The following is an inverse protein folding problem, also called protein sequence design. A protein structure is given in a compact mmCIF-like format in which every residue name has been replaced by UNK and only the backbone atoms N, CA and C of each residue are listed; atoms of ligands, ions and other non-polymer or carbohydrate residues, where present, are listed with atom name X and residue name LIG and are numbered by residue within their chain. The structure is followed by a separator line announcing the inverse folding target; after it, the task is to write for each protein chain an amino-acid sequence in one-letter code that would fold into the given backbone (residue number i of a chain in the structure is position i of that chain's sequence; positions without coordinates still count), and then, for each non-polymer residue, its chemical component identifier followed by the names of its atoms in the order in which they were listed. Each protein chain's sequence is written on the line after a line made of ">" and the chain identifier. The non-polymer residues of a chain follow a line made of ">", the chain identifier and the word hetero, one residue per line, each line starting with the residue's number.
data_IF_119660668852
#
_entry.id   IF_119660668852
#
_cell.length_a   1.000
_cell.length_b   1.000
_cell.length_c   1.000
_cell.angle_alpha   90.00
_cell.angle_beta   90.00
_cell.angle_gamma   90.00
#
_symmetry.space_group_name_H-M   'P 1'
#
loop_
_entity.id
_entity.type
_entity.pdbx_description
1 polymer ?
#
# COMPACT_ATOMS: atom_id res chain seq x y z
N UNK A 1 60.97 -6.45 -10.82
CA UNK A 1 60.48 -6.29 -9.99
C UNK A 1 59.89 -4.80 -10.44
N UNK A 2 60.21 -3.96 -10.90
CA UNK A 2 59.17 -3.01 -11.67
C UNK A 2 58.05 -3.35 -12.52
N UNK A 3 57.68 -4.77 -13.20
CA UNK A 3 57.07 -5.23 -13.73
C UNK A 3 55.79 -5.53 -12.66
N UNK A 4 56.08 -6.53 -12.08
CA UNK A 4 55.38 -6.52 -10.74
C UNK A 4 54.43 -5.65 -9.98
N UNK A 5 54.80 -4.69 -9.77
CA UNK A 5 54.40 -3.41 -9.10
C UNK A 5 52.86 -2.53 -10.42
N UNK A 6 53.66 -2.86 -11.63
CA UNK A 6 52.34 -1.85 -12.61
C UNK A 6 51.16 -3.24 -12.57
N UNK A 7 51.60 -4.31 -12.50
CA UNK A 7 50.40 -4.75 -12.57
C UNK A 7 49.07 -5.30 -11.41
N UNK A 8 49.97 -5.33 -9.98
CA UNK A 8 48.77 -5.23 -9.06
C UNK A 8 48.37 -3.82 -8.93
N UNK A 9 49.18 -2.54 -8.82
CA UNK A 9 48.52 -1.45 -8.39
C UNK A 9 48.09 -0.55 -9.58
N UNK A 10 48.31 -0.98 -10.85
CA UNK A 10 47.09 -0.12 -11.66
C UNK A 10 46.03 -0.76 -11.37
N UNK A 11 45.61 -1.55 -10.98
CA UNK A 11 43.86 -2.46 -11.39
C UNK A 11 43.96 -2.11 -9.59
N UNK A 12 44.39 -1.63 -8.56
CA UNK A 12 43.79 -0.98 -7.42
C UNK A 12 43.81 0.36 -7.06
N UNK A 13 44.37 0.74 -7.93
CA UNK A 13 44.25 2.44 -7.89
C UNK A 13 43.01 2.58 -9.14
N UNK A 14 42.90 1.56 -10.59
CA UNK A 14 41.57 2.40 -10.97
C UNK A 14 40.38 1.66 -10.42
N UNK A 15 40.36 1.05 -9.37
CA UNK A 15 39.62 0.37 -8.69
C UNK A 15 39.25 1.63 -7.69
N UNK A 16 40.17 2.23 -7.18
CA UNK A 16 40.12 3.30 -5.91
C UNK A 16 38.89 4.23 -6.86
N UNK A 17 39.64 4.77 -7.75
CA UNK A 17 39.27 5.79 -8.97
C UNK A 17 37.88 6.19 -9.39
N UNK A 18 37.68 4.50 -9.90
CA UNK A 18 35.95 4.33 -10.75
C UNK A 18 35.54 4.29 -9.37
N UNK A 19 35.77 3.59 -8.23
CA UNK A 19 34.83 3.83 -6.75
C UNK A 19 34.43 5.18 -6.11
N UNK A 20 35.51 5.99 -6.32
CA UNK A 20 35.57 7.27 -6.10
C UNK A 20 34.61 8.10 -7.28
N UNK A 21 34.48 8.18 -8.51
CA UNK A 21 33.75 8.27 -9.70
C UNK A 21 32.51 7.99 -8.99
N UNK A 22 32.20 6.60 -8.50
CA UNK A 22 30.57 6.46 -8.69
C UNK A 22 30.46 6.72 -7.15
N UNK A 23 30.75 6.81 -6.02
CA UNK A 23 30.83 7.27 -5.07
C UNK A 23 30.23 9.27 -5.21
N UNK A 24 30.73 9.80 -6.54
CA UNK A 24 30.61 11.65 -6.32
C UNK A 24 29.61 11.24 -7.47
N UNK A 25 29.39 10.53 -8.12
CA UNK A 25 27.65 9.71 -8.64
C UNK A 25 26.45 10.12 -7.65
N UNK A 26 26.39 8.67 -6.69
CA UNK A 26 25.88 8.69 -5.60
C UNK A 26 25.50 9.87 -4.60
N UNK A 27 26.76 10.84 -4.63
CA UNK A 27 26.67 11.54 -3.77
C UNK A 27 25.57 12.85 -4.46
N UNK A 28 26.01 13.18 -5.41
CA UNK A 28 25.31 14.04 -6.40
C UNK A 28 24.14 13.81 -6.67
N UNK A 29 23.26 12.34 -6.89
CA UNK A 29 21.91 12.43 -7.24
C UNK A 29 21.30 11.83 -5.70
N UNK A 30 22.15 11.92 -5.15
CA UNK A 30 21.39 11.77 -3.20
C UNK A 30 21.62 13.20 -2.57
N UNK A 31 22.15 13.97 -2.94
CA UNK A 31 22.11 15.48 -2.35
C UNK A 31 20.92 16.44 -3.31
N UNK A 32 20.70 16.19 -4.52
CA UNK A 32 19.95 16.69 -5.31
C UNK A 32 18.26 16.20 -5.13
N UNK A 33 17.85 15.01 -4.02
CA UNK A 33 16.47 14.79 -3.86
C UNK A 33 16.60 13.87 -2.59
N UNK A 34 16.77 12.88 -2.07
CA UNK A 34 16.56 12.46 -0.82
C UNK A 34 17.23 13.01 0.43
N UNK A 35 18.68 14.01 0.33
CA UNK A 35 19.31 14.56 1.04
C UNK A 35 18.46 15.40 2.01
N UNK A 36 17.79 16.06 1.33
CA UNK A 36 16.84 17.12 1.94
C UNK A 36 15.58 16.36 3.08
N UNK A 37 14.98 15.44 2.64
CA UNK A 37 14.27 14.73 2.93
C UNK A 37 15.16 13.89 4.53
N UNK A 38 16.38 13.55 4.17
CA UNK A 38 16.73 12.82 5.21
C UNK A 38 17.37 13.71 6.01
N UNK A 39 18.07 14.70 5.88
CA UNK A 39 18.14 15.60 6.81
C UNK A 39 17.50 16.51 7.95
N UNK A 40 16.31 16.68 6.93
CA UNK A 40 15.07 17.22 7.96
C UNK A 40 14.43 16.24 9.12
N UNK A 41 14.10 15.07 8.90
CA UNK A 41 14.09 13.33 10.04
C UNK A 41 14.98 13.31 10.45
N UNK A 42 16.31 14.10 10.54
CA UNK A 42 17.32 13.38 11.31
C UNK A 42 17.56 14.67 12.39
N UNK A 43 17.20 15.86 11.70
CA UNK A 43 17.73 17.05 12.67
C UNK A 43 17.02 17.41 14.01
N UNK A 44 17.61 17.52 15.01
CA UNK A 44 16.37 17.60 16.10
C UNK A 44 15.94 18.54 16.80
N UNK A 45 15.28 19.11 16.01
CA UNK A 45 14.47 20.37 15.66
C UNK A 45 14.00 20.86 17.09
N UNK A 46 13.33 20.13 17.47
CA UNK A 46 12.75 20.37 19.06
C UNK A 46 13.95 20.92 20.12
N UNK A 47 15.22 20.25 19.55
CA UNK A 47 16.08 20.96 20.49
C UNK A 47 17.16 22.70 20.40
N UNK A 48 17.29 23.06 19.21
CA UNK A 48 17.46 23.68 18.58
C UNK A 48 16.70 25.00 18.88
N UNK A 49 15.29 24.53 18.59
CA UNK A 49 14.34 25.81 19.55
C UNK A 49 13.90 26.22 20.76
N UNK A 50 14.26 25.14 21.46
CA UNK A 50 13.99 25.13 23.19
C UNK A 50 15.54 26.31 23.57
N UNK A 51 16.12 26.14 22.98
CA UNK A 51 17.51 26.89 22.81
C UNK A 51 17.41 28.37 22.41
N UNK A 52 16.58 28.73 21.54
CA UNK A 52 16.62 29.84 20.97
C UNK A 52 14.77 30.33 21.56
N UNK A 53 14.28 29.81 22.63
CA UNK A 53 13.12 30.52 23.05
C UNK A 53 12.98 30.57 24.68
N UNK A 54 14.18 31.77 24.77
CA UNK A 54 13.74 32.41 25.79
C UNK A 54 13.25 33.59 25.20
N UNK A 55 11.67 33.47 25.80
CA UNK A 55 10.76 34.66 25.15
C UNK A 55 10.07 34.68 23.95
N UNK A 56 8.52 34.80 24.38
CA UNK A 56 7.76 34.94 23.58
C UNK A 56 7.09 34.14 22.06
N UNK A 57 6.85 33.75 21.85
CA UNK A 57 6.37 32.87 20.49
C UNK A 57 5.17 31.57 20.49
N UNK A 58 3.98 32.24 21.61
CA UNK A 58 3.09 31.42 21.55
C UNK A 58 2.19 30.36 20.58
N UNK A 59 2.02 31.02 19.55
CA UNK A 59 1.21 30.73 18.33
C UNK A 59 2.10 30.00 17.42
N UNK A 60 2.72 30.63 16.82
CA UNK A 60 3.93 29.51 16.11
C UNK A 60 4.24 28.27 16.42
N UNK A 61 4.45 28.12 17.89
CA UNK A 61 5.17 27.15 18.34
C UNK A 61 4.41 26.19 18.63
N UNK A 62 3.08 26.47 18.61
CA UNK A 62 1.86 24.92 18.50
C UNK A 62 2.05 24.12 17.68
N UNK A 63 2.15 24.91 16.19
CA UNK A 63 2.43 24.26 15.27
C UNK A 63 3.81 23.00 14.86
N UNK A 64 4.81 23.81 16.01
CA UNK A 64 6.11 22.81 15.84
C UNK A 64 5.86 21.59 16.62
N UNK A 65 5.12 21.86 17.58
CA UNK A 65 4.69 20.01 18.32
C UNK A 65 4.17 19.45 16.96
N UNK A 66 3.70 19.49 15.96
CA UNK A 66 3.71 18.64 14.47
C UNK A 66 4.57 18.57 13.75
N UNK A 67 5.98 19.35 14.13
CA UNK A 67 6.86 18.87 13.49
C UNK A 67 7.38 17.56 14.26
N UNK A 68 7.15 17.29 15.39
CA UNK A 68 7.19 15.43 15.61
C UNK A 68 6.23 14.53 14.75
N UNK A 69 5.53 15.07 14.09
CA UNK A 69 5.02 14.15 13.05
C UNK A 69 5.76 14.15 11.71
N UNK A 70 7.49 14.93 11.23
CA UNK A 70 7.80 14.57 10.51
C UNK A 70 8.40 13.84 10.89
N UNK A 71 8.69 12.99 12.32
CA UNK A 71 10.11 12.04 12.63
C UNK A 71 8.88 10.69 11.71
N UNK A 72 7.17 10.88 11.41
CA UNK A 72 6.75 9.57 10.77
C UNK A 72 7.49 9.54 9.41
N UNK A 73 7.93 10.35 9.02
CA UNK A 73 8.64 10.61 7.03
C UNK A 73 9.61 9.47 7.67
N UNK A 74 10.24 8.91 9.02
CA UNK A 74 11.26 8.09 8.68
C UNK A 74 10.95 6.13 8.92
N UNK A 75 9.04 6.76 8.34
CA UNK A 75 8.39 5.44 8.33
C UNK A 75 8.69 5.20 6.90
N UNK A 76 8.49 6.20 6.10
CA UNK A 76 8.89 6.16 4.33
C UNK A 76 10.50 5.29 4.45
N UNK A 77 11.15 5.80 5.55
CA UNK A 77 12.99 5.53 5.42
C UNK A 77 12.92 3.50 5.76
N UNK A 78 11.47 3.26 6.25
CA UNK A 78 11.50 1.87 6.83
C UNK A 78 11.18 1.10 5.14
N UNK A 79 10.24 1.69 4.37
CA UNK A 79 10.10 0.94 3.09
C UNK A 79 11.09 0.99 2.32
N UNK A 80 12.25 2.13 2.19
CA UNK A 80 13.09 1.93 1.66
C UNK A 80 14.36 1.15 2.36
N UNK A 81 14.21 0.65 3.44
CA UNK A 81 15.63 0.15 4.01
C UNK A 81 15.58 -1.68 4.78
N UNK A 82 13.94 -1.61 4.96
CA UNK A 82 12.98 -3.15 4.33
C UNK A 82 13.05 -3.41 2.88
N UNK A 83 13.43 -3.90 2.29
CA UNK A 83 13.71 -4.36 0.94
C UNK A 83 12.41 -5.64 0.99
N UNK A 84 11.30 -4.79 0.85
CA UNK A 84 9.76 -5.58 0.73
C UNK A 84 9.48 -5.82 -0.21
N UNK A 85 10.09 -5.95 -1.27
CA UNK A 85 9.96 -6.32 -2.52
C UNK A 85 10.95 -7.45 -2.56
N UNK A 86 11.94 -7.45 -2.03
CA UNK A 86 13.07 -8.73 -1.75
C UNK A 86 12.23 -9.94 -1.33
N UNK A 87 11.95 -8.98 -0.08
CA UNK A 87 11.64 -10.56 1.29
C UNK A 87 9.91 -10.83 0.82
N UNK A 88 9.39 -9.88 0.25
CA UNK A 88 8.12 -10.51 -0.33
C UNK A 88 8.61 -11.87 -1.76
N UNK A 89 9.23 -11.36 -2.43
CA UNK A 89 9.56 -12.22 -3.22
C UNK A 89 10.30 -13.83 -2.60
N UNK A 90 10.92 -13.58 -1.91
CA UNK A 90 11.79 -14.73 -0.75
C UNK A 90 10.51 -15.24 0.06
N UNK A 91 9.78 -14.41 0.39
CA UNK A 91 8.82 -15.41 1.60
C UNK A 91 7.73 -15.91 0.44
N UNK A 92 7.53 -15.55 -1.04
CA UNK A 92 6.72 -15.99 -1.98
C UNK A 92 7.00 -17.62 -2.81
N UNK A 93 8.64 -17.42 -2.51
CA UNK A 93 9.65 -19.01 -2.64
C UNK A 93 9.53 -19.68 -1.94
N UNK A 94 10.19 -19.43 -0.52
CA UNK A 94 10.59 -20.06 0.41
C UNK A 94 9.34 -20.66 1.56
N UNK A 95 8.38 -19.72 1.77
CA UNK A 95 7.01 -20.11 2.95
C UNK A 95 5.64 -20.49 2.20
N UNK A 96 5.77 -20.53 0.77
CA UNK A 96 4.58 -21.55 0.37
C UNK A 96 3.30 -20.59 0.61
N UNK A 97 3.37 -19.53 0.82
CA UNK A 97 2.36 -18.42 1.82
C UNK A 97 1.79 -18.24 -0.04
N UNK A 98 0.31 -17.80 -0.21
CA UNK A 98 -0.17 -17.53 -1.16
C UNK A 98 0.32 -15.99 -1.51
N UNK A 99 0.47 -15.83 -3.01
CA UNK A 99 0.70 -14.61 -3.34
C UNK A 99 0.14 -13.45 -3.58
N UNK A 100 -1.07 -14.08 -3.50
CA UNK A 100 -2.70 -13.71 -3.15
C UNK A 100 -2.54 -12.71 -1.78
N UNK A 101 -2.47 -13.71 -0.73
CA UNK A 101 -2.21 -12.97 0.40
C UNK A 101 -1.43 -11.87 1.01
N UNK A 102 -0.18 -11.98 0.60
CA UNK A 102 1.04 -10.50 0.09
C UNK A 102 0.72 -9.51 -0.47
N UNK A 103 0.00 -10.27 -1.76
CA UNK A 103 -0.61 -8.61 -2.26
C UNK A 103 -1.35 -7.56 -1.46
N UNK A 104 -2.10 -8.36 -0.95
CA UNK A 104 -3.16 -7.66 -0.41
C UNK A 104 -2.68 -7.20 1.29
N UNK A 105 -1.72 -7.91 1.79
CA UNK A 105 -1.45 -7.51 3.13
C UNK A 105 -0.74 -6.74 3.32
N UNK A 106 0.63 -6.40 2.44
CA UNK A 106 0.90 -5.09 2.28
C UNK A 106 0.70 -3.68 1.98
N UNK A 107 -0.63 -3.44 1.35
CA UNK A 107 -1.91 -2.46 1.16
C UNK A 107 -2.19 -1.94 2.65
N UNK A 108 -2.82 -3.32 2.61
CA UNK A 108 -3.47 -3.22 4.40
C UNK A 108 -2.58 -2.59 5.89
N UNK A 109 -1.33 -3.10 5.76
CA UNK A 109 -0.21 -2.69 6.67
C UNK A 109 -0.14 -1.03 6.53
N UNK A 110 0.06 -0.54 5.30
CA UNK A 110 0.16 0.99 4.98
C UNK A 110 -0.89 2.14 5.34
N UNK A 111 -2.17 1.18 4.95
CA UNK A 111 -3.42 1.90 5.32
C UNK A 111 -3.69 2.37 7.20
N UNK A 112 -2.93 1.17 7.50
CA UNK A 112 -3.52 1.07 9.19
C UNK A 112 -2.36 1.87 9.52
N UNK A 113 -0.85 2.22 9.26
CA UNK A 113 0.31 3.39 9.55
C UNK A 113 -0.66 4.49 9.09
N UNK A 114 -1.24 4.99 7.88
CA UNK A 114 -1.75 6.13 7.76
C UNK A 114 -2.96 6.14 8.62
N UNK A 115 -3.26 5.25 8.67
CA UNK A 115 -4.95 6.01 9.69
C UNK A 115 -4.29 6.61 11.18
N UNK A 116 -3.17 5.28 11.83
CA UNK A 116 -2.28 5.97 12.93
C UNK A 116 -2.41 7.51 12.87
N UNK A 117 -1.28 7.93 11.86
CA UNK A 117 -1.09 8.89 11.03
C UNK A 117 -1.93 10.33 11.44
N UNK A 118 -3.29 9.90 10.62
CA UNK A 118 -4.15 10.75 10.51
C UNK A 118 -5.12 10.77 11.72
N UNK A 119 -5.24 9.64 12.88
CA UNK A 119 -5.32 9.14 14.49
C UNK A 119 -4.79 10.68 14.95
N UNK A 120 -3.48 10.67 14.92
CA UNK A 120 -2.37 11.63 15.27
C UNK A 120 -2.77 13.24 15.52
N UNK A 121 -2.99 12.72 14.36
CA UNK A 121 -3.20 14.57 13.37
C UNK A 121 -4.51 15.22 13.77
N UNK A 122 -5.58 14.65 13.51
CA UNK A 122 -6.65 14.89 13.77
C UNK A 122 -7.18 15.07 15.56
N UNK A 123 -6.09 14.19 16.11
CA UNK A 123 -5.89 14.27 17.98
C UNK A 123 -5.48 15.63 18.48
N UNK A 124 -4.43 15.90 17.78
CA UNK A 124 -3.49 17.14 17.80
C UNK A 124 -3.98 17.87 17.84
N UNK A 125 -4.74 18.23 16.64
CA UNK A 125 -5.54 19.37 15.99
C UNK A 125 -6.90 19.37 16.82
N UNK A 126 -7.30 18.77 17.99
CA UNK A 126 -8.88 18.70 18.75
C UNK A 126 -8.08 19.02 20.01
N UNK A 127 -6.84 18.30 20.53
CA UNK A 127 -6.06 19.20 22.04
C UNK A 127 -5.50 20.47 21.69
N UNK A 128 -5.35 20.95 20.48
CA UNK A 128 -5.07 22.67 20.14
C UNK A 128 -5.94 23.71 20.21
N UNK A 129 -6.99 23.30 20.66
CA UNK A 129 -8.02 23.96 20.25
C UNK A 129 -9.14 23.91 22.17
N UNK A 130 -9.33 25.20 22.78
CA UNK A 130 -10.64 24.88 23.75
C UNK A 130 -11.68 24.05 23.56
N UNK A 131 -11.73 24.46 22.48
CA UNK A 131 -13.91 23.95 22.13
C UNK A 131 -13.74 23.02 20.87
N UNK A 132 -13.20 21.57 21.35
CA UNK A 132 -12.88 20.67 20.38
C UNK A 132 -14.21 20.14 20.23
N UNK A 133 -14.11 18.49 19.32
CA UNK A 133 -15.30 17.40 19.29
C UNK A 133 -14.43 16.55 20.97
N UNK A 134 -13.27 16.34 21.20
CA UNK A 134 -13.53 15.70 22.82
C UNK A 134 -14.04 16.77 23.82
N UNK A 135 -15.00 18.12 23.49
CA UNK A 135 -15.71 18.41 24.15
C UNK A 135 -17.15 18.17 24.37
N UNK A 136 -17.46 17.58 23.35
CA UNK A 136 -18.59 17.13 23.43
C UNK A 136 -19.46 16.13 24.43
N UNK A 137 -20.17 16.36 25.25
CA UNK A 137 -20.89 15.36 26.03
C UNK A 137 -22.28 15.61 26.12
N UNK A 138 -23.06 14.33 25.91
CA UNK A 138 -24.30 14.47 26.06
C UNK A 138 -25.46 15.46 27.31
N UNK A 139 -24.38 15.25 28.32
CA UNK A 139 -24.89 16.01 29.12
C UNK A 139 -23.93 17.22 29.42
N UNK A 140 -24.13 18.21 28.79
CA UNK A 140 -23.29 19.56 29.19
C UNK A 140 -22.83 20.00 30.55
N UNK A 141 -23.57 19.25 31.62
CA UNK A 141 -23.55 19.66 32.85
C UNK A 141 -22.50 19.17 33.52
N UNK A 142 -21.98 17.66 33.31
CA UNK A 142 -21.22 16.46 33.79
C UNK A 142 -19.87 16.87 32.51
N UNK A 143 -19.21 17.35 33.38
CA UNK A 143 -17.38 17.90 32.86
C UNK A 143 -16.38 15.71 32.71
N UNK A 144 -17.10 15.10 33.81
CA UNK A 144 -16.56 14.04 33.55
C UNK A 144 -16.81 12.82 32.81
N UNK A 145 -18.35 13.56 31.64
CA UNK A 145 -18.25 12.61 30.21
C UNK A 145 -17.76 12.97 29.48
N UNK A 146 -16.86 14.12 29.52
CA UNK A 146 -16.39 14.45 28.18
C UNK A 146 -14.93 13.67 27.93
N UNK A 147 -15.19 13.21 26.50
CA UNK A 147 -14.17 12.25 26.35
C UNK A 147 -12.39 12.76 26.31
N UNK A 148 -12.13 13.80 26.57
CA UNK A 148 -10.97 14.72 27.27
C UNK A 148 -10.43 14.40 28.22
N UNK A 149 -11.45 14.21 29.10
CA UNK A 149 -11.24 13.20 30.89
C UNK A 149 -11.05 11.90 30.77
N UNK A 150 -11.71 10.72 29.76
CA UNK A 150 -11.16 9.46 29.55
C UNK A 150 -9.95 9.06 29.48
N UNK A 151 -9.51 7.78 29.66
CA UNK A 151 -8.52 6.94 29.82
C UNK A 151 -8.44 7.43 28.26
N UNK A 152 -6.82 7.68 27.95
CA UNK A 152 -5.91 7.80 26.75
C UNK A 152 -6.43 6.25 25.41
N UNK A 153 -6.49 5.34 25.74
CA UNK A 153 -6.75 4.00 25.12
C UNK A 153 -8.34 4.80 24.64
N UNK A 154 -8.76 4.90 25.41
CA UNK A 154 -10.33 5.22 24.89
C UNK A 154 -10.28 6.23 23.48
N UNK A 155 -9.54 7.82 23.98
CA UNK A 155 -9.15 8.87 23.63
C UNK A 155 -8.40 8.48 22.04
N UNK A 156 -7.43 7.05 22.03
CA UNK A 156 -7.30 6.54 20.72
C UNK A 156 -7.78 5.81 20.05
N UNK A 157 -8.38 5.14 20.40
CA UNK A 157 -9.61 4.33 20.02
C UNK A 157 -10.08 5.10 18.61
N UNK A 158 -10.89 6.02 19.93
CA UNK A 158 -12.12 6.79 19.51
C UNK A 158 -11.56 7.37 17.85
N UNK A 159 -10.47 8.04 18.31
CA UNK A 159 -10.08 8.71 16.90
C UNK A 159 -9.20 7.74 16.03
N UNK A 160 -9.09 6.76 16.43
CA UNK A 160 -8.48 5.51 15.60
C UNK A 160 -9.69 5.36 15.08
N UNK A 161 -11.11 4.61 15.40
CA UNK A 161 -12.39 4.74 14.60
C UNK A 161 -12.69 5.82 13.86
N UNK A 162 -12.70 7.14 14.21
CA UNK A 162 -12.80 8.20 13.25
C UNK A 162 -12.12 8.34 11.76
N UNK A 163 -10.88 7.91 12.22
CA UNK A 163 -9.95 7.69 10.77
C UNK A 163 -10.13 6.30 10.20
N UNK A 164 -10.77 5.54 10.44
CA UNK A 164 -11.10 4.04 9.72
C UNK A 164 -12.29 4.47 9.26
N UNK A 165 -13.30 5.07 9.48
CA UNK A 165 -14.78 5.52 9.57
C UNK A 165 -14.56 6.14 8.08
N UNK A 166 -13.64 7.16 8.17
CA UNK A 166 -13.26 8.20 7.22
C UNK A 166 -12.81 7.89 6.03
N UNK A 167 -11.45 7.12 6.09
CA UNK A 167 -10.58 6.52 5.32
C UNK A 167 -11.65 5.65 4.50
N UNK A 168 -12.41 4.53 4.94
CA UNK A 168 -13.03 3.53 4.06
C UNK A 168 -14.84 4.20 3.75
N UNK A 169 -14.69 5.63 3.99
CA UNK A 169 -16.27 6.39 3.49
C UNK A 169 -17.48 5.83 4.26
N UNK A 170 -17.30 5.01 5.06
CA UNK A 170 -18.47 4.97 6.43
C UNK A 170 -19.38 6.39 6.75
N UNK A 171 -18.00 7.03 7.59
CA UNK A 171 -18.87 8.52 8.31
C UNK A 171 -19.97 8.62 8.82
N UNK A 172 -19.96 7.33 10.00
CA UNK A 172 -21.16 7.47 10.51
C UNK A 172 -21.21 9.19 11.84
N UNK A 173 -20.63 10.08 11.43
CA UNK A 173 -20.93 11.54 11.97
C UNK A 173 -21.15 11.64 13.10
N UNK A 174 -20.73 10.88 14.03
CA UNK A 174 -20.64 11.13 15.80
C UNK A 174 -19.24 11.27 16.02
N UNK A 175 -18.16 11.38 15.04
CA UNK A 175 -16.94 12.16 15.72
C UNK A 175 -16.98 13.33 14.52
N UNK A 176 -16.63 14.25 14.50
CA UNK A 176 -16.29 15.42 13.42
C UNK A 176 -15.60 16.94 13.70
N UNK A 177 -15.13 17.48 13.38
CA UNK A 177 -14.22 18.50 13.73
C UNK A 177 -15.89 19.54 14.07
N UNK A 178 -15.43 20.49 14.84
CA UNK A 178 -16.11 21.55 15.29
C UNK A 178 -16.39 22.99 14.34
N UNK A 179 -17.81 23.61 13.84
CA UNK A 179 -17.24 24.31 12.55
C UNK A 179 -16.18 25.74 13.07
N UNK A 180 -16.43 26.11 14.29
CA UNK A 180 -15.61 26.70 15.14
C UNK A 180 -14.00 26.32 14.95
N UNK A 181 -13.45 25.51 14.79
CA UNK A 181 -12.19 25.19 14.67
C UNK A 181 -11.36 24.82 12.96
N UNK A 182 -11.31 25.82 12.55
CA UNK A 182 -11.11 26.23 11.05
C UNK A 182 -9.70 25.09 10.92
N UNK A 183 -8.92 24.60 11.83
CA UNK A 183 -7.51 23.94 11.73
C UNK A 183 -8.39 22.20 11.66
N UNK A 184 -9.40 22.32 12.90
CA UNK A 184 -10.07 20.85 12.31
C UNK A 184 -10.52 20.69 11.02
N UNK A 185 -11.44 21.42 10.60
CA UNK A 185 -12.05 21.11 9.32
C UNK A 185 -11.02 21.03 7.99
N UNK A 186 -9.67 21.59 8.19
CA UNK A 186 -8.82 21.52 7.15
C UNK A 186 -8.10 20.27 6.70
N UNK A 187 -7.95 19.68 8.78
CA UNK A 187 -7.66 18.28 9.00
C UNK A 187 -8.41 17.47 8.69
N UNK A 188 -9.59 17.25 8.38
CA UNK A 188 -10.46 16.57 8.43
C UNK A 188 -10.91 16.12 6.59
N UNK A 189 -10.40 17.53 6.33
CA UNK A 189 -10.37 17.36 4.31
C UNK A 189 -9.30 16.78 3.82
N UNK A 190 -8.39 17.07 4.20
CA UNK A 190 -6.92 16.49 3.74
C UNK A 190 -7.14 14.89 4.45
N UNK A 191 -7.35 14.67 5.04
CA UNK A 191 -7.69 12.95 5.56
C UNK A 191 -9.08 12.58 4.68
N UNK A 192 -10.13 13.03 4.12
CA UNK A 192 -10.85 12.45 3.49
C UNK A 192 -10.42 12.19 2.23
N UNK A 193 -9.60 13.30 1.53
CA UNK A 193 -9.05 13.22 0.54
C UNK A 193 -8.22 11.95 0.04
N UNK A 194 -7.08 11.78 1.23
CA UNK A 194 -5.81 11.05 1.16
C UNK A 194 -6.56 10.00 1.58
N UNK A 195 -7.30 9.96 2.10
CA UNK A 195 -7.74 8.16 3.34
C UNK A 195 -8.90 7.68 1.85
N UNK A 196 -9.56 8.03 1.47
CA UNK A 196 -10.02 8.20 -0.20
C UNK A 196 -9.06 7.28 -0.94
N UNK A 197 -8.40 8.04 -1.31
CA UNK A 197 -7.47 7.46 -2.21
C UNK A 197 -6.40 6.06 -1.84
N UNK A 198 -6.04 6.26 -0.78
CA UNK A 198 -5.51 4.85 -0.27
C UNK A 198 -6.66 3.82 -0.40
N UNK A 199 -7.93 3.89 0.54
CA UNK A 199 -8.87 2.65 0.53
C UNK A 199 -9.33 2.49 -1.50
N UNK A 200 -9.34 3.29 -1.92
CA UNK A 200 -9.53 3.15 -3.74
C UNK A 200 -8.25 1.99 -3.88
N UNK A 201 -7.09 2.31 -4.05
CA UNK A 201 -6.03 1.31 -4.31
C UNK A 201 -6.18 0.61 -3.53
N UNK A 202 -6.36 0.20 -2.56
CA UNK A 202 -6.53 -1.31 -2.08
C UNK A 202 -7.52 -2.26 -2.75
N UNK A 203 -8.75 -1.40 -2.74
CA UNK A 203 -9.75 -2.25 -3.40
C UNK A 203 -9.57 -2.62 -4.60
N UNK A 204 -8.86 -1.54 -5.40
CA UNK A 204 -7.85 -2.15 -6.55
C UNK A 204 -7.17 -2.83 -6.74
N UNK A 205 -6.00 -3.33 -5.65
CA UNK A 205 -5.76 -4.77 -5.99
C UNK A 205 -6.56 -5.85 -5.45
N UNK A 206 -7.60 -5.73 -4.05
CA UNK A 206 -8.72 -6.72 -4.26
C UNK A 206 -8.90 -7.20 -5.48
N UNK A 207 -9.61 -6.39 -6.08
CA UNK A 207 -10.56 -7.06 -7.38
C UNK A 207 -9.01 -7.64 -8.34
N UNK A 208 -8.02 -7.08 -7.99
CA UNK A 208 -6.93 -7.15 -9.26
C UNK A 208 -6.83 -8.78 -8.69
N UNK A 209 -6.51 -9.23 -7.33
CA UNK A 209 -6.32 -10.46 -6.77
C UNK A 209 -7.60 -11.40 -7.07
N UNK A 210 -8.89 -11.47 -6.99
CA UNK A 210 -9.67 -11.60 -7.04
C UNK A 210 -10.17 -12.11 -8.32
N UNK A 211 -9.98 -10.97 -9.78
CA UNK A 211 -9.88 -11.63 -10.72
C UNK A 211 -8.83 -12.56 -10.96
N UNK A 212 -7.86 -12.57 -10.78
CA UNK A 212 -6.46 -13.66 -11.37
C UNK A 212 -6.30 -14.46 -9.81
N UNK A 213 -7.31 -15.31 -9.08
CA UNK A 213 -7.64 -16.32 -8.49
C UNK A 213 -7.59 -17.38 -8.98
N UNK A 214 -8.31 -17.40 -10.30
CA UNK A 214 -8.75 -18.41 -10.87
C UNK A 214 -8.35 -18.39 -12.19
N UNK A 215 -7.28 -17.87 -13.11
CA UNK A 215 -7.38 -18.11 -14.80
C UNK A 215 -7.66 -19.05 -15.36
N UNK A 216 -7.62 -20.47 -14.72
CA UNK A 216 -7.98 -21.45 -15.68
C UNK A 216 -9.57 -21.15 -15.79
N UNK A 217 -10.58 -20.91 -14.49
CA UNK A 217 -11.75 -20.94 -14.68
C UNK A 217 -12.30 -20.04 -15.64
N UNK A 218 -11.40 -19.13 -15.57
CA UNK A 218 -11.95 -17.33 -16.52
C UNK A 218 -11.65 -17.82 -17.62
N UNK A 219 -10.48 -18.03 -17.88
CA UNK A 219 -10.59 -19.23 -19.73
C UNK A 219 -11.21 -20.01 -19.95
N UNK A 220 -12.08 -20.62 -19.02
CA UNK A 220 -13.00 -21.61 -19.31
C UNK A 220 -14.49 -20.86 -19.64
N UNK A 221 -14.62 -20.03 -18.91
CA UNK A 221 -16.04 -19.24 -18.83
C UNK A 221 -16.07 -18.11 -20.14
N UNK A 222 -15.01 -17.77 -20.61
CA UNK A 222 -14.63 -16.79 -22.04
C UNK A 222 -14.92 -17.89 -23.09
N UNK A 223 -13.94 -19.38 -23.13
CA UNK A 223 -14.81 -20.13 -23.95
C UNK A 223 -15.82 -20.34 -24.03
N UNK A 224 -16.54 -20.41 -23.06
CA UNK A 224 -17.98 -20.83 -23.06
C UNK A 224 -19.15 -19.69 -23.82
N UNK A 225 -18.23 -18.68 -23.30
CA UNK A 225 -19.04 -17.06 -24.31
C UNK A 225 -18.53 -17.56 -25.87
N UNK A 226 -17.10 -17.27 -26.12
CA UNK A 226 -16.57 -17.89 -27.81
C UNK A 226 -18.34 -18.42 -28.62
N UNK A 227 -18.14 -19.99 -27.81
CA UNK A 227 -19.12 -20.40 -28.52
C UNK A 227 -20.34 -20.53 -27.97
N UNK A 228 -21.10 -19.13 -27.34
CA UNK A 228 -22.12 -18.87 -26.97
C UNK A 228 -22.74 -17.76 -28.32
N UNK A 229 -21.75 -16.89 -28.45
CA UNK A 229 -21.66 -15.74 -29.46
C UNK A 229 -22.19 -16.10 -30.67
N UNK A 230 -20.75 -17.28 -31.14
CA UNK A 230 -20.58 -17.80 -32.57
C UNK A 230 -21.87 -18.89 -32.73
N UNK A 231 -22.77 -19.47 -32.10
CA UNK A 231 -24.26 -19.71 -32.05
C UNK A 231 -25.18 -19.18 -32.55
N UNK A 232 -25.07 -17.92 -31.87
CA UNK A 232 -25.61 -16.26 -31.95
C UNK A 232 -25.76 -15.55 -33.11
N UNK A 233 -24.36 -15.51 -33.67
CA UNK A 233 -24.17 -15.22 -35.04
C UNK A 233 -24.88 -16.07 -35.90
N UNK A 234 -25.12 -17.64 -36.30
CA UNK A 234 -25.81 -18.77 -36.80
C UNK A 234 -27.16 -18.38 -36.88
N UNK A 235 -27.40 -17.16 -37.32
CA UNK A 235 -29.22 -16.47 -37.58
C UNK A 235 -30.49 -17.93 -37.49
N UNK A 236 -30.16 -18.50 -38.04
CA UNK A 236 -31.26 -19.43 -38.72
C UNK A 236 -31.78 -20.68 -37.61
N UNK A 237 -30.53 -21.01 -36.29
CA UNK A 237 -31.11 -22.09 -35.36
C UNK A 237 -31.66 -21.69 -34.42
N UNK A 238 -33.04 -22.00 -34.22
CA UNK A 238 -33.98 -21.85 -32.95
C UNK A 238 -33.22 -22.02 -31.84
N UNK A 239 -32.95 -21.23 -30.44
CA UNK A 239 -32.04 -21.16 -29.90
C UNK A 239 -32.60 -22.71 -28.87
N UNK A 240 -33.49 -22.89 -28.95
CA UNK A 240 -34.55 -24.17 -27.97
C UNK A 240 -33.97 -25.80 -29.36
N UNK A 241 -33.60 -25.22 -29.98
CA UNK A 241 -33.19 -26.69 -30.52
C UNK A 241 -32.37 -27.99 -29.67
N UNK A 242 -32.57 -29.06 -29.66
CA UNK A 242 -31.96 -30.29 -29.24
C UNK A 242 -30.39 -30.20 -29.26
N UNK A 243 -30.14 -29.81 -30.76
CA UNK A 243 -29.03 -29.96 -31.24
C UNK A 243 -28.13 -28.81 -30.59
N UNK A 244 -28.35 -27.60 -30.47
CA UNK A 244 -27.88 -26.68 -29.84
C UNK A 244 -27.53 -26.80 -28.49
N UNK A 245 -28.90 -27.56 -27.30
CA UNK A 245 -28.55 -28.46 -25.92
C UNK A 245 -27.30 -29.19 -26.10
N UNK A 246 -27.46 -30.40 -27.08
CA UNK A 246 -26.04 -31.03 -27.31
C UNK A 246 -24.31 -30.77 -27.62
N UNK A 247 -24.52 -29.83 -28.63
CA UNK A 247 -23.34 -28.71 -28.67
C UNK A 247 -22.58 -28.52 -27.35
N UNK A 248 -23.65 -27.41 -26.36
CA UNK A 248 -23.43 -26.67 -25.43
C UNK A 248 -22.76 -28.04 -24.08
N UNK A 249 -23.46 -28.66 -24.07
CA UNK A 249 -23.37 -29.44 -23.09
C UNK A 249 -21.96 -30.40 -23.67
N UNK A 250 -21.90 -31.17 -24.44
CA UNK A 250 -20.52 -31.62 -25.50
C UNK A 250 -19.15 -30.88 -25.31
N UNK A 251 -19.23 -29.61 -25.53
CA UNK A 251 -18.11 -28.59 -25.39
C UNK A 251 -18.14 -28.56 -23.73
N UNK A 252 -19.08 -28.02 -23.23
CA UNK A 252 -18.97 -28.33 -21.65
C UNK A 252 -17.77 -29.45 -20.94
N UNK A 253 -18.33 -30.92 -21.66
CA UNK A 253 -17.94 -31.86 -20.91
C UNK A 253 -16.30 -32.12 -21.33
N UNK A 254 -15.92 -31.32 -23.07
CA UNK A 254 -14.64 -31.52 -23.59
C UNK A 254 -13.83 -30.88 -22.78
N UNK A 255 -14.63 -29.22 -22.43
CA UNK A 255 -13.69 -28.45 -21.20
C UNK A 255 -13.45 -29.00 -19.96
N UNK A 256 -14.33 -29.86 -19.22
CA UNK A 256 -13.88 -30.45 -17.76
C UNK A 256 -12.74 -31.61 -18.46
N UNK A 257 -12.72 -32.47 -19.47
CA UNK A 257 -11.77 -33.53 -19.90
C UNK A 257 -10.35 -32.80 -19.67
N UNK A 258 -10.80 -31.80 -21.05
CA UNK A 258 -9.53 -30.85 -21.79
C UNK A 258 -9.01 -29.86 -20.97
N UNK A 259 -7.45 -29.61 -20.41
CA UNK A 259 -7.13 -28.49 -20.50
C UNK A 259 -7.47 -27.58 -21.32
N UNK A 260 -7.65 -26.44 -20.80
CA UNK A 260 -8.42 -24.82 -21.08
C UNK A 260 -7.18 -24.76 -21.53
N UNK A 261 -5.73 -24.87 -21.18
CA UNK A 261 -4.66 -24.71 -21.73
C UNK A 261 -3.97 -25.53 -23.51
N UNK A 262 -3.22 -24.87 -24.13
CA UNK A 262 -3.03 -25.82 -25.15
C UNK A 262 -1.48 -26.24 -25.00
N UNK A 263 -1.51 -27.63 -24.57
CA UNK A 263 -0.65 -28.47 -23.81
C UNK A 263 0.80 -28.38 -24.81
N UNK A 264 0.86 -28.28 -26.58
CA UNK A 264 1.70 -28.62 -27.13
C UNK A 264 2.90 -27.65 -26.75
N UNK A 265 2.00 -25.71 -26.71
CA UNK A 265 2.87 -25.24 -26.56
C UNK A 265 4.23 -24.89 -25.09
N UNK A 266 3.03 -25.28 -24.49
CA UNK A 266 3.51 -25.65 -22.58
C UNK A 266 4.79 -26.70 -22.77
N UNK A 267 4.50 -27.78 -23.40
CA UNK A 267 5.88 -28.84 -23.73
C UNK A 267 6.59 -28.22 -23.99
N UNK A 268 6.31 -27.60 -25.29
CA UNK A 268 7.63 -26.88 -26.31
C UNK A 268 8.63 -26.27 -25.53
N UNK A 269 7.76 -25.17 -24.37
CA UNK A 269 8.53 -24.62 -23.39
C UNK A 269 9.64 -25.03 -22.46
N UNK A 270 9.39 -27.06 -22.45
CA UNK A 270 10.24 -27.37 -21.14
C UNK A 270 11.70 -27.94 -22.16
N UNK A 271 12.54 -27.96 -20.90
CA UNK A 271 14.14 -28.79 -21.59
C UNK A 271 13.57 -29.83 -22.07
N UNK A 272 14.27 -30.46 -23.34
CA UNK A 272 14.31 -31.59 -23.88
C UNK A 272 14.34 -33.20 -23.63
N UNK A 273 14.96 -32.49 -22.47
CA UNK A 273 14.71 -33.85 -21.15
C UNK A 273 13.79 -34.16 -20.72
N UNK A 274 12.55 -33.53 -20.15
CA UNK A 274 11.42 -33.81 -19.80
C UNK A 274 10.10 -33.83 -20.97
N UNK A 275 10.94 -33.10 -22.08
CA UNK A 275 9.65 -33.24 -22.80
C UNK A 275 8.61 -34.70 -23.09
N UNK A 276 9.37 -35.50 -22.80
CA UNK A 276 8.87 -36.96 -23.14
C UNK A 276 7.38 -37.21 -22.33
N UNK A 277 6.51 -37.22 -23.40
CA UNK A 277 4.98 -37.16 -23.09
C UNK A 277 4.74 -38.37 -22.21
N UNK A 278 5.19 -39.78 -21.69
CA UNK A 278 5.75 -40.50 -21.45
C UNK A 278 5.97 -40.43 -19.29
N UNK A 279 6.72 -39.37 -19.32
CA UNK A 279 7.16 -38.73 -18.50
C UNK A 279 5.83 -37.63 -17.55
N UNK A 280 5.02 -36.94 -18.24
CA UNK A 280 4.34 -35.67 -18.16
C UNK A 280 2.65 -36.85 -18.01
N UNK A 281 2.46 -37.80 -18.41
CA UNK A 281 1.11 -38.10 -18.41
C UNK A 281 1.14 -39.83 -17.30
#
# INVERSE_FOLDING_TARGET
>A
VLTCALIYVLPLTWRFLFKQRILQQIAKKYASGWLIIDLASTLPIDKFVNCLSDGQANSAFRAFKMVRALRLVRLIKIQQKLKLNELSEQLEDEAGINPALLKLGKPLVVMGAVAHALTCVFFAAARAHDRSWLDRADDEMDDSAKLRNEERTTQYLTTMYWAFATMTTVGYGDVYPTLGNGTGLTVTIISQVLGTMIFAYVIGILVGIVTNLDPAERHRKAEKGYLADFLAEIRDISPTSELLLRVRRNHSHCLSIRGVFDEHSIVDLLPPHIRNPSVIY
#
